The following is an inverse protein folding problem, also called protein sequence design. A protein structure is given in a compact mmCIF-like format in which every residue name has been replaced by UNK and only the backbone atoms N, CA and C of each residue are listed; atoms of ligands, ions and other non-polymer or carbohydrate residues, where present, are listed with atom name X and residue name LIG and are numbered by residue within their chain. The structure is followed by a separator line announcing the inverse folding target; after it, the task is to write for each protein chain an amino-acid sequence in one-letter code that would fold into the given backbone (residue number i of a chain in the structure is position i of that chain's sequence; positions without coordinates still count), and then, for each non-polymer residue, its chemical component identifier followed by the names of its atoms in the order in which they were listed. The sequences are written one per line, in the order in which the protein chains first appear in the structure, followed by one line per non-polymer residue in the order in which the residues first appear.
data_IF_390782115717
#
_entry.id   IF_390782115717
#
_cell.length_a   1.000
_cell.length_b   1.000
_cell.length_c   1.000
_cell.angle_alpha   90.00
_cell.angle_beta   90.00
_cell.angle_gamma   90.00
#
_symmetry.space_group_name_H-M   'P 1'
#
loop_
_entity.id
_entity.type
_entity.pdbx_description
1 polymer ?
#
# COMPACT_ATOMS: atom_id res chain seq x y z
N UNK A 1 31.55 -18.36 26.73
CA UNK A 1 30.33 -18.29 26.83
C UNK A 1 29.57 -16.92 27.35
N UNK A 2 29.81 -16.11 28.19
CA UNK A 2 28.72 -14.91 28.37
C UNK A 2 29.03 -14.23 27.95
N UNK A 3 30.13 -13.90 27.35
CA UNK A 3 30.90 -12.50 25.97
C UNK A 3 29.80 -13.19 24.77
N UNK A 4 29.66 -14.28 24.12
CA UNK A 4 29.28 -14.20 22.77
C UNK A 4 27.29 -14.56 23.42
N UNK A 5 27.36 -14.76 24.65
CA UNK A 5 25.35 -14.47 24.98
C UNK A 5 25.11 -13.05 25.38
N UNK A 6 26.19 -11.97 25.95
CA UNK A 6 25.99 -11.00 25.65
C UNK A 6 25.96 -10.04 24.32
N UNK A 7 27.24 -10.61 23.17
CA UNK A 7 27.51 -10.04 22.08
C UNK A 7 26.03 -10.77 21.20
N UNK A 8 25.97 -11.51 21.53
CA UNK A 8 24.34 -11.81 20.79
C UNK A 8 23.07 -11.05 20.83
N UNK A 9 22.88 -10.55 22.20
CA UNK A 9 21.94 -9.90 22.65
C UNK A 9 21.69 -7.90 22.64
N UNK A 10 22.96 -7.77 22.35
CA UNK A 10 23.54 -6.33 21.78
C UNK A 10 23.25 -6.09 20.32
N UNK A 11 23.79 -7.42 19.22
CA UNK A 11 23.09 -7.59 18.10
C UNK A 11 21.83 -7.50 17.90
N UNK A 12 20.84 -8.30 19.16
CA UNK A 12 19.09 -8.14 18.76
C UNK A 12 18.91 -7.19 18.92
N UNK A 13 18.89 -6.26 20.04
CA UNK A 13 18.72 -4.96 20.02
C UNK A 13 18.90 -4.02 19.36
N UNK A 14 20.38 -3.81 18.49
CA UNK A 14 20.71 -3.22 17.60
C UNK A 14 20.14 -3.31 16.26
N UNK A 15 18.78 -4.61 16.09
CA UNK A 15 18.27 -4.71 15.10
C UNK A 15 17.00 -3.93 14.81
N UNK A 16 16.51 -4.07 16.27
CA UNK A 16 15.21 -2.89 16.25
C UNK A 16 15.43 -1.27 16.55
N UNK A 17 16.85 -0.69 16.20
CA UNK A 17 16.75 0.34 15.73
C UNK A 17 17.06 0.96 14.29
N UNK A 18 16.64 0.01 13.42
CA UNK A 18 16.62 0.05 11.74
C UNK A 18 15.04 0.14 11.65
N UNK A 19 14.96 1.63 12.11
CA UNK A 19 13.65 2.65 11.50
C UNK A 19 14.20 2.80 9.82
N UNK A 20 12.85 1.98 8.98
CA UNK A 20 13.03 2.00 7.46
C UNK A 20 13.11 4.27 7.51
N UNK A 21 14.23 4.76 7.46
CA UNK A 21 14.11 5.93 6.76
C UNK A 21 13.32 5.76 5.43
N UNK A 22 12.06 6.24 5.74
CA UNK A 22 11.85 6.60 4.12
C UNK A 22 11.79 7.36 3.53
N UNK A 23 12.98 6.96 2.21
CA UNK A 23 13.47 7.77 1.21
C UNK A 23 12.15 8.36 0.94
N UNK A 24 12.39 9.69 0.55
CA UNK A 24 11.53 10.77 0.06
C UNK A 24 12.01 10.85 -1.39
N UNK A 25 11.10 10.42 -2.43
CA UNK A 25 11.26 10.31 -4.16
C UNK A 25 11.00 11.79 -4.42
N UNK A 26 11.71 12.00 -4.80
CA UNK A 26 11.56 13.39 -5.88
C UNK A 26 10.33 13.04 -7.14
N UNK A 27 9.39 13.46 -7.23
CA UNK A 27 8.35 13.39 -8.37
C UNK A 27 8.39 14.09 -9.52
N UNK A 28 9.65 13.68 -10.47
CA UNK A 28 9.72 14.25 -11.42
C UNK A 28 8.43 14.72 -12.47
N UNK A 29 7.55 15.53 -12.26
CA UNK A 29 6.67 15.75 -13.17
C UNK A 29 6.65 15.52 -14.34
N UNK A 30 7.78 15.20 -15.42
CA UNK A 30 7.81 14.67 -16.73
C UNK A 30 7.94 13.18 -17.08
N UNK A 31 7.77 12.83 -15.94
CA UNK A 31 8.09 11.15 -15.79
C UNK A 31 7.51 10.73 -15.00
N UNK A 32 5.95 10.74 -14.52
CA UNK A 32 5.05 10.34 -13.35
C UNK A 32 4.88 8.47 -13.68
N UNK A 33 5.47 8.05 -13.36
CA UNK A 33 5.44 6.59 -13.36
C UNK A 33 6.44 5.73 -12.70
N UNK A 34 5.90 4.18 -13.61
CA UNK A 34 6.87 3.35 -12.68
C UNK A 34 8.10 3.20 -14.10
N UNK A 35 9.21 3.48 -13.82
CA UNK A 35 10.63 3.58 -14.48
C UNK A 35 11.03 1.70 -14.17
N UNK A 36 11.57 1.66 -15.71
CA UNK A 36 11.86 0.01 -15.86
C UNK A 36 12.72 -0.18 -14.34
N UNK A 37 13.91 0.18 -13.78
CA UNK A 37 14.47 0.05 -12.75
C UNK A 37 13.63 0.34 -11.14
N UNK A 38 12.91 0.51 -10.91
CA UNK A 38 11.71 1.02 -10.15
C UNK A 38 10.68 -0.39 -10.20
N UNK A 39 10.59 -0.88 -11.59
CA UNK A 39 9.77 -2.28 -11.72
C UNK A 39 10.56 -3.50 -11.31
N UNK A 40 11.57 -3.48 -11.44
CA UNK A 40 12.94 -4.71 -11.44
C UNK A 40 12.78 -4.68 -9.50
N UNK A 41 13.23 -3.47 -9.09
CA UNK A 41 13.38 -3.33 -7.45
C UNK A 41 12.61 -4.11 -7.11
N UNK A 42 10.95 -3.43 -7.72
CA UNK A 42 9.82 -4.13 -7.17
C UNK A 42 9.56 -5.86 -6.99
N UNK A 43 10.24 -5.94 -7.90
CA UNK A 43 9.64 -7.56 -8.70
C UNK A 43 10.87 -8.15 -7.82
N UNK A 44 11.82 -7.97 -7.40
CA UNK A 44 13.40 -8.28 -6.54
C UNK A 44 13.21 -8.27 -5.47
N UNK A 45 12.84 -7.14 -4.63
CA UNK A 45 12.82 -6.75 -3.17
C UNK A 45 11.32 -6.84 -2.75
N UNK A 46 10.88 -5.59 -3.36
CA UNK A 46 9.17 -4.94 -3.30
C UNK A 46 8.23 -6.26 -2.66
N UNK A 47 7.97 -6.84 -3.91
CA UNK A 47 6.76 -7.87 -3.74
C UNK A 47 7.31 -8.95 -3.16
N UNK A 48 8.43 -9.45 -3.11
CA UNK A 48 8.81 -10.72 -2.26
C UNK A 48 8.73 -10.39 -0.55
N UNK A 49 9.29 -9.34 -0.47
CA UNK A 49 9.80 -8.43 1.29
C UNK A 49 8.01 -8.55 1.87
N UNK A 50 6.85 -8.21 0.72
CA UNK A 50 5.30 -7.78 1.09
C UNK A 50 4.73 -9.11 1.20
N UNK A 51 5.19 -10.46 0.58
CA UNK A 51 4.95 -11.58 0.94
C UNK A 51 5.67 -12.01 2.28
N UNK A 52 7.05 -12.27 2.53
CA UNK A 52 7.28 -12.58 3.73
C UNK A 52 6.46 -11.88 4.67
N UNK A 53 5.79 -11.09 4.59
CA UNK A 53 5.32 -10.15 5.47
C UNK A 53 3.92 -10.87 5.76
N UNK A 54 3.20 -11.33 4.94
CA UNK A 54 2.01 -12.14 4.64
C UNK A 54 2.36 -13.38 5.32
N UNK A 55 3.23 -14.26 5.19
CA UNK A 55 3.66 -15.47 5.35
C UNK A 55 4.14 -15.24 7.35
N UNK A 56 4.23 -14.19 7.66
CA UNK A 56 5.33 -13.73 9.07
C UNK A 56 3.56 -13.34 9.75
N UNK A 57 2.94 -12.51 9.47
CA UNK A 57 1.42 -12.27 9.53
C UNK A 57 0.57 -13.79 10.01
N UNK A 58 0.95 -14.63 9.13
CA UNK A 58 -0.06 -16.01 9.07
C UNK A 58 0.07 -16.59 10.29
N UNK A 59 2.00 -16.85 10.59
CA UNK A 59 2.39 -16.93 11.36
C UNK A 59 2.04 -16.56 12.88
N UNK A 60 1.90 -15.52 13.05
CA UNK A 60 1.72 -14.64 14.02
C UNK A 60 0.33 -14.49 14.28
N UNK A 61 -0.50 -14.88 13.17
CA UNK A 61 -2.29 -14.92 13.67
C UNK A 61 -2.66 -16.96 13.77
N UNK A 62 -1.50 -17.67 13.64
CA UNK A 62 -1.42 -19.24 13.95
C UNK A 62 -0.90 -19.19 15.34
N UNK A 63 0.14 -18.42 16.13
CA UNK A 63 0.46 -18.19 17.38
C UNK A 63 -0.39 -17.93 17.79
N UNK A 64 -1.15 -16.27 17.87
CA UNK A 64 -2.02 -16.14 18.36
C UNK A 64 -3.51 -16.72 18.52
N UNK A 65 -3.76 -17.59 17.80
CA UNK A 65 -5.91 -18.38 17.83
C UNK A 65 -5.73 -19.15 19.05
N UNK A 66 -5.12 -19.48 19.76
CA UNK A 66 -5.45 -20.20 20.94
C UNK A 66 -5.87 -18.89 21.69
N UNK A 67 -5.48 -17.53 21.99
CA UNK A 67 -5.35 -16.44 22.95
C UNK A 67 -6.94 -15.27 22.04
N UNK A 68 -6.93 -15.68 20.77
CA UNK A 68 -8.32 -15.03 19.79
C UNK A 68 -9.12 -15.94 19.86
N UNK A 69 -9.54 -16.79 20.26
CA UNK A 69 -10.57 -17.87 19.73
C UNK A 69 -11.40 -17.94 21.23
N UNK A 70 -10.12 -17.43 22.50
CA UNK A 70 -11.29 -17.68 23.90
C UNK A 70 -11.75 -15.71 23.88
N UNK A 71 -11.11 -14.75 23.25
CA UNK A 71 -11.78 -13.60 22.86
C UNK A 71 -13.09 -13.40 22.01
N UNK A 72 -12.79 -14.37 21.29
CA UNK A 72 -13.69 -14.14 20.15
C UNK A 72 -13.58 -13.35 18.61
N UNK A 73 -11.99 -12.79 18.35
CA UNK A 73 -11.47 -12.18 17.37
C UNK A 73 -10.74 -12.72 16.52
N UNK A 74 -10.43 -13.91 16.50
CA UNK A 74 -9.99 -14.76 15.60
C UNK A 74 -9.91 -14.29 14.01
N UNK A 75 -11.27 -13.35 13.77
CA UNK A 75 -11.40 -12.97 12.33
C UNK A 75 -11.39 -11.69 12.13
N UNK A 76 -10.60 -10.74 13.21
CA UNK A 76 -10.36 -9.41 13.33
C UNK A 76 -8.84 -9.95 13.12
N UNK A 77 -7.57 -10.44 14.06
CA UNK A 77 -6.76 -10.45 13.69
C UNK A 77 -6.27 -11.24 12.63
N UNK A 78 -7.36 -12.26 12.19
CA UNK A 78 -6.68 -12.70 10.57
C UNK A 78 -6.95 -11.61 9.35
N UNK A 79 -7.99 -10.68 9.52
CA UNK A 79 -8.26 -9.86 8.97
C UNK A 79 -6.86 -8.36 8.50
N UNK A 80 -6.09 -8.43 9.68
CA UNK A 80 -5.33 -6.96 10.52
C UNK A 80 -3.73 -8.06 9.69
N UNK A 81 -3.86 -9.19 10.44
CA UNK A 81 -2.53 -9.86 10.46
C UNK A 81 -1.74 -10.25 8.62
N UNK A 82 -3.53 -10.91 8.15
CA UNK A 82 -2.96 -11.67 6.39
C UNK A 82 -3.49 -10.60 5.62
N UNK A 83 -4.98 -10.07 5.87
CA UNK A 83 -5.86 -9.66 4.67
C UNK A 83 -4.90 -8.40 4.08
N UNK A 84 -4.68 -7.64 5.45
CA UNK A 84 -4.49 -6.26 4.91
C UNK A 84 -3.25 -6.24 4.48
N UNK A 85 -2.14 -6.80 4.49
CA UNK A 85 -0.58 -6.83 3.69
C UNK A 85 -0.88 -7.41 2.59
N UNK A 86 -1.95 -8.50 2.52
CA UNK A 86 -2.28 -9.22 1.29
C UNK A 86 -2.64 -8.05 0.46
N UNK A 87 -3.72 -6.90 0.70
CA UNK A 87 -4.32 -6.46 -0.45
C UNK A 87 -3.02 -5.21 -0.86
N UNK A 88 -1.85 -5.00 0.56
CA UNK A 88 -1.13 -4.05 0.26
C UNK A 88 -0.60 -4.71 -1.33
N UNK A 89 -0.01 -5.94 -1.48
CA UNK A 89 0.45 -6.33 -2.63
C UNK A 89 -0.10 -6.13 -4.10
N UNK A 90 -1.50 -5.75 -3.86
CA UNK A 90 -1.87 -5.33 -5.27
C UNK A 90 -1.86 -3.99 -5.49
N UNK A 91 -0.89 -3.08 -4.82
CA UNK A 91 -0.15 -1.87 -5.96
C UNK A 91 0.43 -1.97 -6.63
N UNK A 92 0.17 -1.13 -7.74
CA UNK A 92 0.44 -1.24 -9.10
C UNK A 92 2.52 -1.53 -9.03
N UNK A 93 2.80 -2.24 -9.89
CA UNK A 93 4.21 -2.79 -10.15
C UNK A 93 5.08 -1.37 -10.50
N UNK A 94 6.47 -1.58 -9.81
CA UNK A 94 7.06 -0.39 -9.37
C UNK A 94 6.46 1.10 -9.29
N UNK A 95 5.23 1.01 -8.88
CA UNK A 95 4.96 1.97 -8.09
C UNK A 95 5.19 2.82 -6.77
N UNK A 96 5.09 3.65 -7.14
CA UNK A 96 5.20 4.59 -5.25
C UNK A 96 4.41 5.05 -4.91
N UNK A 97 3.88 5.37 -3.37
CA UNK A 97 2.49 5.18 -2.46
C UNK A 97 1.80 6.56 -3.35
N UNK A 98 2.34 7.61 -3.53
CA UNK A 98 1.65 8.89 -4.40
C UNK A 98 1.23 8.06 -5.89
N UNK A 99 1.90 7.61 -6.48
CA UNK A 99 1.51 7.10 -8.16
C UNK A 99 0.40 6.07 -8.02
N UNK A 100 0.66 4.94 -7.09
CA UNK A 100 -0.54 3.98 -6.84
C UNK A 100 -1.59 4.97 -6.41
N UNK A 101 -1.90 5.44 -5.76
CA UNK A 101 -3.02 6.79 -5.09
C UNK A 101 -3.65 7.12 -6.36
N UNK A 102 -2.80 8.14 -7.17
CA UNK A 102 -2.87 8.47 -8.64
C UNK A 102 -3.60 7.70 -9.54
N UNK A 103 -2.94 6.87 -9.64
CA UNK A 103 -3.56 5.39 -11.09
C UNK A 103 -4.99 5.07 -10.17
N UNK A 104 -5.06 4.57 -9.21
CA UNK A 104 -6.31 4.18 -8.50
C UNK A 104 -7.79 5.55 -7.90
N UNK A 105 -7.49 6.44 -8.33
CA UNK A 105 -8.52 7.37 -8.23
C UNK A 105 -8.66 7.89 -10.00
N UNK A 106 -7.98 7.12 -11.04
CA UNK A 106 -8.20 7.72 -12.27
C UNK A 106 -9.05 6.26 -12.44
N UNK A 107 -8.67 4.89 -11.96
CA UNK A 107 -9.09 3.65 -12.28
C UNK A 107 -10.73 3.49 -12.10
N UNK A 108 -11.51 4.78 -10.69
CA UNK A 108 -12.34 5.01 -10.15
C UNK A 108 -13.62 5.32 -11.28
N UNK A 109 -13.05 6.02 -12.09
CA UNK A 109 -14.00 6.87 -12.89
C UNK A 109 -14.12 6.50 -14.44
N UNK A 110 -14.65 4.87 -14.89
CA UNK A 110 -15.10 4.45 -15.58
C UNK A 110 -16.53 5.13 -15.68
N UNK A 111 -17.12 5.47 -14.75
CA UNK A 111 -18.87 5.94 -14.47
C UNK A 111 -18.44 7.67 -13.64
N UNK A 112 -17.91 8.24 -13.57
CA UNK A 112 -17.71 9.62 -13.43
C UNK A 112 -17.08 10.50 -14.89
N UNK A 113 -17.87 11.56 -15.14
CA UNK A 113 -17.31 12.80 -15.56
C UNK A 113 -16.91 13.81 -15.12
N UNK A 114 -15.27 13.92 -14.85
CA UNK A 114 -14.59 14.87 -14.29
C UNK A 114 -14.60 15.97 -14.94
N UNK A 115 -15.03 17.33 -14.67
CA UNK A 115 -15.36 18.74 -15.15
C UNK A 115 -13.88 19.12 -14.38
N UNK A 116 -12.57 19.60 -14.82
CA UNK A 116 -11.62 20.46 -14.33
C UNK A 116 -12.19 21.75 -14.88
N UNK A 117 -12.26 22.82 -13.88
CA UNK A 117 -12.53 24.09 -14.27
C UNK A 117 -11.51 24.72 -13.88
N UNK A 118 -10.71 25.02 -15.01
CA UNK A 118 -9.27 26.04 -14.46
C UNK A 118 -10.04 27.48 -14.49
N UNK A 119 -10.04 27.93 -13.46
CA UNK A 119 -10.39 29.19 -13.49
C UNK A 119 -11.61 29.51 -12.68
N UNK A 120 -12.39 30.96 -12.22
CA UNK A 120 -13.20 31.29 -11.51
C UNK A 120 -14.52 31.17 -12.07
N UNK A 121 -14.63 29.81 -12.47
CA UNK A 121 -15.96 29.53 -13.32
C UNK A 121 -17.05 28.41 -12.37
N UNK A 122 -17.96 28.78 -12.38
CA UNK A 122 -18.71 28.38 -11.74
C UNK A 122 -19.95 27.13 -13.01
N UNK A 123 -20.12 26.23 -12.58
CA UNK A 123 -21.03 25.39 -13.52
C UNK A 123 -22.49 24.97 -13.12
N UNK A 124 -23.40 25.79 -13.49
CA UNK A 124 -24.71 25.79 -13.05
C UNK A 124 -25.43 24.37 -13.88
N UNK A 125 -25.61 23.46 -12.89
CA UNK A 125 -26.48 22.26 -13.96
C UNK A 125 -27.92 22.23 -13.05
N UNK A 126 -29.26 22.99 -14.00
CA UNK A 126 -30.75 22.95 -13.63
C UNK A 126 -30.95 20.99 -13.66
N UNK A 127 -31.36 20.56 -12.40
CA UNK A 127 -31.80 19.35 -11.96
C UNK A 127 -33.20 18.93 -12.66
N UNK A 128 -33.86 20.00 -13.30
CA UNK A 128 -35.23 19.41 -14.22
C UNK A 128 -34.69 18.83 -15.37
N UNK A 129 -33.40 18.90 -16.07
CA UNK A 129 -32.90 19.05 -16.94
C UNK A 129 -32.15 17.16 -17.18
N UNK A 130 -32.43 16.60 -17.96
CA UNK A 130 -32.27 15.25 -18.65
C UNK A 130 -30.39 15.57 -19.12
N UNK A 131 -29.32 15.28 -18.88
CA UNK A 131 -27.92 15.67 -19.43
C UNK A 131 -27.28 14.57 -19.70
N UNK A 132 -27.57 14.43 -21.17
CA UNK A 132 -27.31 13.46 -22.19
C UNK A 132 -25.89 14.13 -22.30
N UNK A 133 -24.59 12.97 -21.97
CA UNK A 133 -23.35 13.59 -22.55
C UNK A 133 -23.06 12.31 -23.67
N UNK A 134 -23.27 12.77 -25.38
CA UNK A 134 -22.91 11.54 -25.91
C UNK A 134 -21.86 12.11 -26.44
N UNK A 135 -21.02 10.65 -26.40
CA UNK A 135 -19.23 10.79 -27.30
C UNK A 135 -19.59 10.48 -28.34
N UNK A 136 -19.10 10.74 -29.61
CA UNK A 136 -18.97 10.62 -30.81
C UNK A 136 -18.42 8.66 -30.85
#
# INVERSE_FOLDING_TARGET
MKTVKRSLLVAMLSAAMISPSFAAIEVDDENFGPTYDRMVVDTVVGKPLGLMAVVGGAAAWVASLPFTLFNGDAVRARQTLIDEPFYALNRCHGCTVAEDSYYKSQQDDQHNVRVVVDGPSEILINTNQNVVVNQP
#
